data_IF_832620117838
#
_entry.id   IF_832620117838
#
_cell.length_a   1.000
_cell.length_b   1.000
_cell.length_c   1.000
_cell.angle_alpha   90.00
_cell.angle_beta   90.00
_cell.angle_gamma   90.00
#
_symmetry.space_group_name_H-M   'P 1'
#
loop_
_entity.id
_entity.type
_entity.pdbx_description
1 polymer ?
#
# COMPACT_ATOMS: atom_id res chain seq x y z
N UNK A 1 52.78 -45.95 -42.91
CA UNK A 1 52.27 -46.88 -43.87
C UNK A 1 50.74 -47.11 -43.66
N UNK A 2 49.95 -46.62 -43.54
CA UNK A 2 48.55 -46.02 -44.84
C UNK A 2 48.33 -47.75 -44.86
N UNK A 3 46.71 -47.89 -44.85
CA UNK A 3 45.22 -47.12 -44.75
C UNK A 3 44.19 -47.97 -44.58
N UNK A 4 42.77 -47.62 -43.82
CA UNK A 4 41.94 -46.76 -44.24
C UNK A 4 40.47 -47.60 -43.72
N UNK A 5 39.52 -46.63 -43.67
CA UNK A 5 38.02 -47.33 -44.09
C UNK A 5 37.01 -48.12 -42.53
N UNK A 6 36.36 -47.54 -41.85
CA UNK A 6 34.83 -47.08 -42.74
C UNK A 6 34.60 -46.52 -41.29
N UNK A 7 33.62 -45.00 -41.01
CA UNK A 7 32.73 -44.81 -41.79
C UNK A 7 31.43 -45.92 -40.85
N UNK A 8 30.64 -45.29 -39.62
CA UNK A 8 29.40 -45.35 -39.57
C UNK A 8 28.80 -43.43 -38.53
N UNK A 9 28.73 -43.05 -39.34
CA UNK A 9 27.82 -41.59 -39.28
C UNK A 9 26.54 -41.79 -38.53
N UNK A 10 26.47 -41.71 -37.47
CA UNK A 10 25.40 -42.17 -36.79
C UNK A 10 24.77 -40.56 -36.30
N UNK A 11 23.77 -39.88 -37.45
CA UNK A 11 23.39 -38.56 -37.47
C UNK A 11 22.13 -39.03 -36.15
N UNK A 12 22.06 -38.95 -34.81
CA UNK A 12 21.39 -38.91 -33.94
C UNK A 12 20.80 -37.18 -33.78
N UNK A 13 19.94 -37.09 -34.86
CA UNK A 13 19.03 -35.40 -34.80
C UNK A 13 18.64 -35.77 -32.91
N UNK A 14 18.99 -34.68 -32.17
CA UNK A 14 18.83 -34.27 -31.05
C UNK A 14 17.92 -33.05 -30.98
N UNK A 15 16.66 -33.05 -31.13
CA UNK A 15 15.58 -31.70 -31.52
C UNK A 15 15.50 -31.56 -30.04
N UNK A 16 16.59 -30.78 -29.45
CA UNK A 16 16.15 -30.05 -28.04
C UNK A 16 15.18 -29.20 -28.49
N UNK A 17 14.01 -29.48 -28.22
CA UNK A 17 12.78 -28.24 -28.00
C UNK A 17 13.43 -27.73 -26.40
N UNK A 18 13.69 -26.46 -26.46
CA UNK A 18 13.37 -25.37 -25.82
C UNK A 18 11.98 -25.14 -25.30
N UNK A 19 11.86 -26.37 -24.54
CA UNK A 19 10.50 -25.84 -24.06
C UNK A 19 11.26 -24.54 -22.75
N UNK A 20 10.21 -23.38 -23.22
CA UNK A 20 10.70 -22.26 -23.12
C UNK A 20 9.57 -22.27 -22.04
N UNK A 21 9.21 -22.86 -20.98
CA UNK A 21 8.34 -22.65 -19.55
C UNK A 21 8.48 -20.97 -19.00
N UNK A 22 7.49 -20.35 -19.64
CA UNK A 22 7.97 -18.78 -18.94
C UNK A 22 7.84 -19.12 -17.49
N UNK A 23 8.99 -19.31 -17.37
CA UNK A 23 9.44 -18.76 -15.31
C UNK A 23 8.41 -17.60 -15.20
N UNK A 24 7.58 -18.22 -14.43
CA UNK A 24 6.36 -17.28 -13.60
C UNK A 24 7.72 -16.93 -12.19
N UNK A 25 8.06 -15.95 -12.54
CA UNK A 25 8.84 -15.29 -10.94
C UNK A 25 7.57 -14.32 -10.47
N UNK A 26 6.53 -15.25 -10.23
CA UNK A 26 5.59 -13.69 -9.80
C UNK A 26 5.87 -13.37 -8.58
N UNK A 27 7.17 -12.81 -8.17
CA UNK A 27 7.50 -11.44 -7.04
C UNK A 27 6.30 -10.47 -7.20
N UNK A 28 5.16 -10.86 -7.53
CA UNK A 28 3.89 -9.65 -7.71
C UNK A 28 3.52 -9.25 -6.92
N UNK A 29 3.14 -7.77 -6.71
CA UNK A 29 2.20 -7.15 -5.38
C UNK A 29 0.54 -8.24 -5.45
N UNK A 30 0.58 -8.66 -4.23
CA UNK A 30 -1.01 -9.19 -4.21
C UNK A 30 -1.96 -8.12 -3.76
N UNK A 31 -3.79 -8.40 -4.44
CA UNK A 31 -4.61 -7.81 -3.93
C UNK A 31 -5.46 -8.62 -2.75
N UNK A 32 -5.35 -8.48 -1.46
CA UNK A 32 -6.47 -9.48 -0.83
C UNK A 32 -7.45 -8.67 -0.23
N UNK A 33 -8.58 -9.38 0.16
CA UNK A 33 -9.97 -8.95 0.37
C UNK A 33 -9.65 -10.16 1.40
N UNK A 34 -9.98 -9.09 3.02
CA UNK A 34 -9.94 -10.07 4.12
C UNK A 34 -11.07 -9.70 5.24
N UNK A 35 -11.72 -10.75 6.12
CA UNK A 35 -12.43 -10.23 7.26
C UNK A 35 -11.86 -10.17 8.18
N UNK A 36 -11.70 -9.30 9.18
CA UNK A 36 -11.35 -9.18 10.41
C UNK A 36 -11.93 -9.52 11.32
N UNK A 37 -11.70 -10.88 11.96
CA UNK A 37 -12.19 -11.57 12.94
C UNK A 37 -12.75 -11.23 14.41
N UNK A 38 -12.06 -10.18 14.95
CA UNK A 38 -12.60 -9.84 15.92
C UNK A 38 -13.93 -8.64 15.87
N UNK A 39 -14.43 -8.19 14.88
CA UNK A 39 -15.50 -7.14 14.24
C UNK A 39 -16.07 -7.01 13.63
N UNK A 40 -16.00 -8.91 12.80
CA UNK A 40 -16.53 -8.72 11.43
C UNK A 40 -16.49 -7.55 10.17
N UNK A 41 -15.51 -7.06 9.89
CA UNK A 41 -15.35 -6.00 9.54
C UNK A 41 -14.28 -6.42 8.50
N UNK A 42 -15.10 -6.41 6.79
CA UNK A 42 -13.81 -6.78 5.78
C UNK A 42 -13.27 -5.65 4.93
N UNK A 43 -11.93 -5.81 5.07
CA UNK A 43 -10.70 -5.33 4.38
C UNK A 43 -10.27 -5.53 3.23
N UNK A 44 -9.48 -4.39 2.29
CA UNK A 44 -8.90 -4.88 1.32
C UNK A 44 -7.43 -4.14 1.76
N UNK A 45 -6.48 -4.77 0.85
CA UNK A 45 -4.81 -4.88 1.21
C UNK A 45 -4.36 -5.59 0.09
N UNK A 46 -3.51 -4.27 -0.18
CA UNK A 46 -2.13 -4.43 -1.28
C UNK A 46 -0.53 -5.09 -0.17
N UNK A 47 -0.37 -5.94 -0.78
CA UNK A 47 0.64 -6.72 -0.31
C UNK A 47 1.86 -7.00 -0.91
N UNK A 48 3.63 -6.04 -0.78
CA UNK A 48 4.49 -7.15 -1.20
C UNK A 48 5.12 -8.50 -1.58
N UNK A 49 5.08 -8.53 -2.38
CA UNK A 49 5.96 -9.81 -2.54
C UNK A 49 6.77 -10.67 -1.34
N UNK A 50 6.69 -12.17 -1.21
CA UNK A 50 7.70 -12.23 -0.02
C UNK A 50 8.98 -12.13 -0.65
N UNK A 51 9.87 -11.62 0.46
CA UNK A 51 11.21 -11.76 0.35
C UNK A 51 11.79 -13.75 -0.44
N UNK A 52 12.71 -12.99 -1.19
CA UNK A 52 13.71 -14.42 -1.80
C UNK A 52 13.90 -15.32 -0.63
N UNK A 53 13.60 -16.70 -0.91
CA UNK A 53 14.38 -17.92 0.21
C UNK A 53 15.99 -17.62 0.20
N UNK A 54 16.17 -17.29 1.74
CA UNK A 54 17.61 -16.93 1.76
C UNK A 54 18.24 -15.93 2.06
N UNK A 55 17.60 -14.77 1.65
CA UNK A 55 17.77 -13.31 2.08
C UNK A 55 16.78 -13.08 3.69
N UNK A 56 17.54 -12.49 4.77
CA UNK A 56 17.65 -12.88 6.26
C UNK A 56 16.82 -11.43 6.61
N UNK A 57 16.27 -10.74 5.54
CA UNK A 57 15.53 -9.47 6.13
C UNK A 57 14.25 -9.82 5.66
N UNK A 58 13.54 -10.20 6.31
CA UNK A 58 11.83 -10.54 6.07
C UNK A 58 10.68 -9.04 6.30
N UNK A 59 11.33 -8.51 5.57
CA UNK A 59 10.11 -6.81 5.67
C UNK A 59 9.16 -7.27 4.41
N UNK A 60 8.32 -6.97 5.34
CA UNK A 60 7.07 -6.81 4.29
C UNK A 60 6.04 -5.73 4.43
N UNK A 61 5.37 -4.84 2.90
CA UNK A 61 4.97 -3.79 3.36
C UNK A 61 3.60 -4.06 2.45
N UNK A 62 2.52 -3.31 3.19
CA UNK A 62 1.22 -3.38 2.94
C UNK A 62 0.52 -2.03 2.54
N UNK A 63 -0.16 -1.75 1.71
CA UNK A 63 -1.12 -0.86 2.07
C UNK A 63 -2.67 -1.61 2.37
N UNK A 64 -3.06 -1.47 3.48
CA UNK A 64 -4.56 -1.56 3.89
C UNK A 64 -5.69 -0.92 3.96
N UNK A 65 -6.76 -0.63 3.58
CA UNK A 65 -8.04 0.02 3.05
C UNK A 65 -8.92 -1.09 4.45
N UNK A 66 -8.92 -0.45 5.54
CA UNK A 66 -9.90 -0.58 6.58
C UNK A 66 -10.78 0.27 7.32
N UNK A 67 -12.26 0.02 7.68
CA UNK A 67 -13.18 1.62 8.03
C UNK A 67 -12.75 2.33 7.36
N UNK A 68 -13.02 2.53 6.20
CA UNK A 68 -12.56 3.45 4.99
C UNK A 68 -10.96 4.43 5.38
N UNK A 69 -10.74 4.02 6.26
CA UNK A 69 -8.82 4.32 6.80
C UNK A 69 -7.71 3.51 5.95
N UNK A 70 -7.27 4.64 5.35
CA UNK A 70 -6.09 4.07 4.67
C UNK A 70 -4.59 3.65 5.34
N UNK A 71 -4.17 2.52 5.87
CA UNK A 71 -3.18 2.41 6.77
C UNK A 71 -1.87 1.89 5.77
N UNK A 72 -0.22 2.24 5.99
CA UNK A 72 0.83 1.34 5.70
C UNK A 72 1.16 0.83 6.61
N UNK A 73 0.93 -0.74 6.31
CA UNK A 73 1.33 -2.03 7.29
C UNK A 73 2.91 -2.56 6.97
N UNK A 74 3.72 -2.05 7.71
CA UNK A 74 4.81 -3.01 7.59
C UNK A 74 4.83 -4.33 8.63
N UNK A 75 5.18 -5.77 7.74
CA UNK A 75 5.69 -6.54 8.55
C UNK A 75 7.35 -6.77 8.71
N UNK A 76 7.29 -7.19 10.00
CA UNK A 76 9.54 -7.93 9.73
C UNK A 76 9.75 -8.60 11.36
N UNK A 77 10.10 -9.67 10.80
CA UNK A 77 10.32 -10.78 12.13
C UNK A 77 10.67 -10.11 13.25
N UNK A 78 11.36 -9.07 13.30
CA UNK A 78 11.85 -8.52 14.67
C UNK A 78 11.87 -6.92 14.69
N UNK A 79 10.88 -6.14 14.88
CA UNK A 79 10.29 -4.95 15.17
C UNK A 79 10.87 -4.46 16.23
N UNK A 80 12.23 -4.33 16.12
CA UNK A 80 12.45 -3.90 18.07
C UNK A 80 12.25 -2.22 18.05
N UNK A 81 10.65 -2.51 18.80
CA UNK A 81 10.40 -1.29 19.65
C UNK A 81 9.40 -1.97 20.31
N UNK A 82 9.14 -1.40 21.45
CA UNK A 82 8.31 -1.83 22.45
C UNK A 82 6.48 -1.84 22.07
N UNK A 83 5.48 -2.46 22.62
CA UNK A 83 3.95 -2.44 22.18
C UNK A 83 3.79 -0.96 22.62
N UNK A 84 2.69 -0.95 20.91
CA UNK A 84 2.67 0.52 21.87
C UNK A 84 3.76 1.62 21.28
N UNK A 85 4.68 1.63 20.90
CA UNK A 85 5.60 2.65 20.33
C UNK A 85 5.74 3.20 19.60
N UNK A 86 6.68 4.24 19.22
CA UNK A 86 6.65 4.86 18.11
C UNK A 86 7.88 4.14 17.37
N UNK A 87 8.18 3.96 16.04
CA UNK A 87 9.50 3.34 15.53
C UNK A 87 9.51 3.92 14.67
N UNK A 88 10.84 4.21 13.79
CA UNK A 88 11.47 5.20 12.78
C UNK A 88 11.28 4.35 11.57
N UNK A 89 11.01 4.49 10.70
CA UNK A 89 11.35 3.96 9.30
C UNK A 89 11.70 4.32 8.52
N UNK A 90 12.37 4.63 7.29
CA UNK A 90 12.74 5.08 6.19
C UNK A 90 12.40 4.61 4.83
N UNK A 91 12.06 5.08 4.06
CA UNK A 91 12.20 4.03 2.58
C UNK A 91 12.31 5.39 1.53
N UNK A 92 12.95 4.63 0.64
CA UNK A 92 13.36 5.36 -0.44
C UNK A 92 13.01 4.75 -1.91
N UNK A 93 12.25 5.82 -2.87
CA UNK A 93 11.64 5.65 -4.20
C UNK A 93 12.87 5.39 -5.06
N UNK A 94 13.68 4.12 -5.90
CA UNK A 94 14.57 4.07 -6.67
C UNK A 94 15.82 4.67 -5.96
N UNK A 95 16.06 5.78 -6.82
CA UNK A 95 17.82 6.99 -6.03
C UNK A 95 17.11 8.11 -6.09
N UNK A 96 16.06 8.25 -5.24
CA UNK A 96 15.68 9.55 -4.13
C UNK A 96 16.15 9.70 -3.05
N UNK A 97 15.84 10.52 -2.79
CA UNK A 97 16.78 11.49 -1.30
C UNK A 97 15.24 10.25 -0.15
N UNK A 98 15.72 9.50 0.84
CA UNK A 98 15.05 9.01 1.69
C UNK A 98 14.13 9.36 2.55
N UNK A 99 12.94 9.49 3.02
CA UNK A 99 11.66 9.85 3.46
C UNK A 99 11.73 9.19 4.58
N UNK A 100 11.94 9.89 5.87
CA UNK A 100 11.59 9.60 6.92
C UNK A 100 10.25 9.16 7.56
N UNK A 101 9.32 8.17 8.13
CA UNK A 101 8.38 8.10 8.46
C UNK A 101 8.14 7.60 9.87
N UNK A 102 7.26 7.92 10.81
CA UNK A 102 6.79 7.71 11.81
C UNK A 102 5.41 6.70 11.93
N UNK A 103 6.06 5.62 12.71
CA UNK A 103 5.11 4.20 12.36
C UNK A 103 4.88 3.83 13.93
N UNK A 104 3.64 3.27 14.26
CA UNK A 104 2.87 2.66 15.47
C UNK A 104 3.10 1.10 15.47
N UNK A 105 3.95 0.49 16.76
CA UNK A 105 3.84 -0.69 16.53
C UNK A 105 2.05 -1.00 16.91
N UNK A 106 1.40 -2.70 16.64
CA UNK A 106 0.11 -2.66 16.78
C UNK A 106 0.14 -2.94 18.32
N UNK A 107 -0.96 -3.12 19.33
CA UNK A 107 -1.13 -3.56 20.86
C UNK A 107 -0.50 -5.27 20.90
N UNK A 108 -1.13 -6.04 19.89
CA UNK A 108 -0.99 -7.12 19.46
C UNK A 108 0.07 -8.06 19.14
N UNK A 109 0.66 -7.02 18.40
CA UNK A 109 1.94 -7.65 17.85
C UNK A 109 3.29 -6.87 17.64
N UNK A 110 4.86 -7.54 18.12
CA UNK A 110 5.32 -6.83 18.10
C UNK A 110 6.39 -6.83 16.82
N UNK A 111 5.50 -7.59 15.67
CA UNK A 111 6.15 -7.45 14.50
C UNK A 111 5.54 -6.91 13.40
N UNK A 112 4.68 -6.07 13.33
CA UNK A 112 3.42 -5.15 12.86
C UNK A 112 3.69 -4.05 13.30
N UNK A 113 4.14 -3.16 12.38
CA UNK A 113 3.50 -1.20 12.77
C UNK A 113 2.95 -1.13 11.59
N UNK A 114 2.20 -0.02 11.89
CA UNK A 114 1.10 1.03 10.85
C UNK A 114 1.34 2.26 10.87
N UNK A 115 1.20 3.11 10.16
CA UNK A 115 0.83 4.62 10.00
C UNK A 115 -0.15 5.13 8.90
N UNK A 116 -1.13 5.96 9.85
CA UNK A 116 -2.24 6.70 9.17
C UNK A 116 -1.57 7.80 8.30
N UNK A 117 -1.22 8.96 8.78
CA UNK A 117 -1.02 9.88 8.79
C UNK A 117 0.12 9.69 7.03
N UNK A 118 0.94 8.80 7.04
CA UNK A 118 2.14 8.84 6.19
C UNK A 118 1.54 7.90 4.85
N UNK A 119 0.34 7.15 5.27
CA UNK A 119 -0.21 6.37 4.24
C UNK A 119 -0.59 6.55 2.94
N UNK A 120 -1.04 8.17 2.58
CA UNK A 120 -1.33 8.36 1.42
C UNK A 120 -0.16 9.09 0.33
N UNK A 121 0.85 9.57 1.19
CA UNK A 121 2.07 10.23 0.79
C UNK A 121 2.75 8.78 0.22
N UNK A 122 2.76 7.90 0.89
CA UNK A 122 3.73 6.91 0.59
C UNK A 122 2.82 5.80 -0.35
N UNK A 123 1.39 5.94 -0.34
CA UNK A 123 0.97 5.03 -1.53
C UNK A 123 1.23 6.13 -2.97
N UNK A 124 1.13 7.32 -2.79
CA UNK A 124 1.46 7.98 -4.20
C UNK A 124 2.93 7.70 -4.97
N UNK A 125 3.86 7.58 -3.82
CA UNK A 125 5.17 7.22 -4.20
C UNK A 125 5.46 6.05 -4.75
N UNK A 126 4.77 5.29 -4.00
CA UNK A 126 4.65 3.55 -4.68
C UNK A 126 4.05 3.36 -6.14
N UNK A 127 3.17 4.45 -5.95
CA UNK A 127 2.59 4.04 -7.60
C UNK A 127 3.75 4.80 -8.97
N UNK A 128 4.65 6.08 -8.68
CA UNK A 128 5.15 6.09 -9.43
C UNK A 128 6.74 5.49 -9.55
N UNK A 129 7.06 5.36 -8.66
CA UNK A 129 8.15 4.74 -8.49
C UNK A 129 8.52 3.02 -9.29
N UNK A 130 9.53 2.57 -9.12
CA UNK A 130 10.22 1.34 -9.43
C UNK A 130 10.50 0.28 -8.43
N UNK A 131 11.14 0.81 -8.10
CA UNK A 131 11.45 0.17 -6.19
C UNK A 131 11.52 1.20 -5.44
N UNK A 132 10.97 0.26 -4.16
CA UNK A 132 10.79 1.29 -3.18
C UNK A 132 12.14 0.02 -1.96
N UNK A 133 12.87 0.94 -1.50
CA UNK A 133 13.91 0.33 -0.12
C UNK A 133 13.86 0.65 1.15
N UNK A 134 13.53 0.16 1.89
CA UNK A 134 12.95 0.52 3.51
C UNK A 134 14.33 -0.12 4.12
N UNK A 135 14.17 0.72 5.43
CA UNK A 135 15.46 0.76 5.77
C UNK A 135 13.75 1.27 8.00
N UNK A 136 14.33 0.12 8.34
CA UNK A 136 13.70 -0.03 10.02
C UNK A 136 15.53 0.00 10.65
N UNK A 137 15.43 0.84 11.89
CA UNK A 137 16.14 0.73 12.50
C UNK A 137 15.54 0.47 14.10
N UNK A 138 16.59 -0.74 14.30
CA UNK A 138 15.80 -1.53 15.41
C UNK A 138 16.34 -1.02 17.42
N UNK A 139 15.75 -1.63 17.77
CA UNK A 139 16.14 -1.13 19.25
C UNK A 139 17.82 -1.38 19.60
N UNK A 140 18.10 -2.54 18.84
CA UNK A 140 19.43 -3.48 19.02
C UNK A 140 20.79 -2.57 18.12
N UNK A 141 20.55 -1.55 17.46
CA UNK A 141 21.20 -1.17 16.58
C UNK A 141 21.35 -1.46 15.38
N UNK A 142 20.94 -2.77 14.85
CA UNK A 142 20.62 -3.43 13.86
C UNK A 142 20.00 -2.26 12.50
N UNK A 143 19.96 -2.59 11.36
CA UNK A 143 18.78 -1.82 10.76
C UNK A 143 18.68 -2.68 9.52
N UNK A 144 17.36 -3.48 9.54
CA UNK A 144 16.47 -4.24 8.84
C UNK A 144 16.37 -3.20 7.23
N UNK A 145 16.63 -4.40 6.61
CA UNK A 145 16.62 -3.17 5.24
C UNK A 145 16.22 -4.52 4.20
N UNK A 146 15.01 -3.99 3.06
CA UNK A 146 14.92 -4.39 2.06
C UNK A 146 14.35 -3.63 0.88
N UNK A 147 14.51 -4.24 -0.53
CA UNK A 147 14.25 -3.58 -1.84
C UNK A 147 12.73 -4.33 -1.95
N UNK A 148 12.30 -3.43 -1.98
CA UNK A 148 10.69 -4.54 -2.52
C UNK A 148 10.24 -3.76 -4.14
N UNK A 149 10.49 -5.06 -5.25
CA UNK A 149 10.11 -4.47 -6.24
C UNK A 149 9.07 -3.77 -6.46
N UNK A 150 8.59 -2.86 -7.51
CA UNK A 150 6.93 -2.42 -7.24
C UNK A 150 6.66 -2.62 -8.85
N UNK A 151 7.16 -3.56 -9.61
CA UNK A 151 6.62 -4.27 -10.96
C UNK A 151 5.27 -4.48 -10.78
N UNK A 152 3.87 -4.20 -11.10
CA UNK A 152 2.98 -4.35 -11.16
C UNK A 152 1.95 -3.74 -10.22
N UNK A 153 2.82 -3.42 -9.16
CA UNK A 153 2.04 -3.08 -8.12
C UNK A 153 1.07 -1.45 -8.09
N UNK A 154 1.53 -1.11 -9.16
CA UNK A 154 0.62 0.10 -9.35
C UNK A 154 -0.88 -0.64 -9.82
N UNK A 155 -1.54 -1.27 -10.31
CA UNK A 155 -2.64 -1.86 -10.56
C UNK A 155 -3.37 -2.11 -9.65
N UNK A 156 -3.03 -3.14 -8.26
CA UNK A 156 -2.89 -3.72 -7.11
C UNK A 156 -3.43 -2.92 -6.08
N UNK A 157 -2.23 -1.67 -5.87
CA UNK A 157 -2.61 -0.12 -5.02
C UNK A 157 -3.96 0.60 -5.28
N UNK A 158 -3.70 0.44 -6.56
CA UNK A 158 -4.85 1.39 -7.41
C UNK A 158 -6.22 1.02 -6.50
N UNK A 159 -6.31 -0.28 -6.87
CA UNK A 159 -7.46 -1.31 -7.04
C UNK A 159 -7.62 -0.82 -5.06
N UNK A 160 -6.52 -0.97 -4.23
CA UNK A 160 -7.40 -1.02 -2.70
C UNK A 160 -7.23 0.54 -2.40
N UNK A 161 -7.00 1.79 -3.41
CA UNK A 161 -7.01 3.51 -2.87
C UNK A 161 -8.52 3.27 -3.44
N UNK A 162 -8.74 2.72 -4.31
CA UNK A 162 -10.24 2.88 -4.83
C UNK A 162 -11.23 2.00 -3.63
N UNK A 163 -11.14 0.96 -3.16
CA UNK A 163 -11.79 0.27 -2.32
C UNK A 163 -11.95 1.76 -0.87
N UNK A 164 -10.99 1.66 -1.04
CA UNK A 164 -11.09 3.32 0.23
C UNK A 164 -11.68 4.48 -0.56
N UNK A 165 -11.70 4.86 -1.32
CA UNK A 165 -12.69 5.52 -1.82
C UNK A 165 -14.31 5.57 -2.06
N UNK A 166 -14.16 4.19 -2.72
CA UNK A 166 -15.80 4.01 -2.86
C UNK A 166 -16.65 4.48 -1.93
N UNK A 167 -16.58 4.74 -0.29
CA UNK A 167 -17.50 4.71 0.23
C UNK A 167 -17.35 6.20 0.87
N UNK A 168 -16.28 6.57 0.26
CA UNK A 168 -16.31 8.49 0.54
C UNK A 168 -17.48 9.08 -0.30
N UNK A 169 -18.07 8.33 -1.38
CA UNK A 169 -19.73 8.88 -1.49
C UNK A 169 -20.54 8.70 -0.33
N UNK A 170 -20.32 8.02 0.99
CA UNK A 170 -21.21 8.03 2.16
C UNK A 170 -20.64 8.33 3.02
N UNK A 171 -19.25 8.78 3.34
CA UNK A 171 -18.92 9.58 4.26
C UNK A 171 -19.24 10.51 4.68
N UNK A 172 -20.00 11.58 5.43
CA UNK A 172 -20.72 12.87 5.54
C UNK A 172 -19.49 13.53 5.46
N UNK A 173 -18.79 14.29 4.39
CA UNK A 173 -18.23 15.66 4.61
C UNK A 173 -18.89 16.45 5.56
N UNK A 174 -17.90 17.34 6.29
CA UNK A 174 -18.00 18.26 7.46
C UNK A 174 -18.75 19.39 6.64
N UNK A 175 -20.09 19.83 6.47
CA UNK A 175 -20.80 20.38 5.49
C UNK A 175 -19.71 21.87 6.11
N UNK A 176 -18.85 22.24 5.10
CA UNK A 176 -18.36 23.83 5.59
C UNK A 176 -18.55 24.52 4.83
N UNK A 177 -17.90 26.08 4.77
CA UNK A 177 -18.32 26.93 4.90
C UNK A 177 -18.48 27.25 3.34
N UNK A 178 -17.07 27.07 2.78
CA UNK A 178 -17.07 27.20 1.17
C UNK A 178 -18.02 26.24 0.53
N UNK A 179 -18.07 25.01 1.20
CA UNK A 179 -19.56 23.77 0.25
C UNK A 179 -20.92 24.66 0.12
N UNK A 180 -21.10 25.17 1.49
CA UNK A 180 -22.40 26.14 1.59
C UNK A 180 -22.36 27.36 0.99
N UNK A 181 -21.56 28.13 0.60
CA UNK A 181 -21.42 29.14 -0.16
C UNK A 181 -21.30 28.60 -1.84
N UNK A 182 -20.88 27.50 -2.03
CA UNK A 182 -21.25 27.15 -3.40
C UNK A 182 -22.31 26.49 -3.76
N UNK A 183 -22.94 25.66 -2.92
CA UNK A 183 -24.66 25.15 -2.92
C UNK A 183 -25.55 26.70 -2.98
N UNK A 184 -25.58 27.40 -1.99
CA UNK A 184 -26.10 28.71 -2.01
C UNK A 184 -26.05 29.53 -3.23
N UNK A 185 -24.90 30.05 -3.74
CA UNK A 185 -25.05 30.17 -5.26
C UNK A 185 -25.59 29.40 -6.33
N UNK A 186 -25.76 28.28 -6.56
CA UNK A 186 -26.40 27.43 -7.34
C UNK A 186 -27.81 27.59 -7.14
N UNK A 187 -28.26 28.40 -6.30
CA UNK A 187 -30.18 28.39 -5.88
C UNK A 187 -30.55 29.62 -6.87
N UNK A 188 -32.07 29.36 -6.95
CA UNK A 188 -32.70 31.10 -7.26
C UNK A 188 -32.87 31.97 -6.50
N UNK A 189 -32.51 33.07 -6.71
CA UNK A 189 -32.92 33.93 -5.57
C UNK A 189 -34.07 33.79 -4.54
N UNK A 190 -35.19 33.56 -5.49
CA UNK A 190 -36.30 33.10 -3.93
C UNK A 190 -35.70 31.69 -3.36
N UNK A 191 -34.94 31.20 -3.75
CA UNK A 191 -34.41 29.69 -3.08
C UNK A 191 -33.50 30.29 -1.81
N UNK A 192 -32.64 31.20 -2.49
CA UNK A 192 -31.66 31.75 -1.31
C UNK A 192 -32.37 32.53 -0.65
N UNK A 193 -33.42 33.56 -0.78
CA UNK A 193 -34.16 33.76 0.45
C UNK A 193 -35.03 33.10 1.76
N UNK A 194 -35.22 31.59 1.50
CA UNK A 194 -35.54 30.50 1.65
C UNK A 194 -34.73 30.22 2.74
N UNK A 195 -33.52 30.19 2.46
CA UNK A 195 -32.34 28.82 3.14
C UNK A 195 -31.92 30.55 4.26
N UNK A 196 -31.82 32.03 3.59
CA UNK A 196 -31.35 33.01 4.74
C UNK A 196 -32.65 32.81 5.71
N UNK A 197 -33.94 32.74 5.59
CA UNK A 197 -34.76 32.84 6.78
C UNK A 197 -34.57 31.86 7.61
N UNK A 198 -34.49 30.61 6.93
CA UNK A 198 -33.96 29.63 7.89
C UNK A 198 -32.57 29.68 8.70
N UNK A 199 -31.88 29.69 8.13
CA UNK A 199 -30.25 30.17 8.82
C UNK A 199 -30.88 31.31 9.83
N UNK A 200 -31.53 32.16 9.90
CA UNK A 200 -32.07 33.02 10.84
C UNK A 200 -32.55 32.68 12.01
N UNK A 201 -33.35 31.99 11.72
CA UNK A 201 -34.07 31.18 12.75
C UNK A 201 -33.42 30.21 13.60
N UNK A 202 -32.67 29.51 12.60
CA UNK A 202 -31.72 28.59 13.63
C UNK A 202 -30.81 29.37 14.45
N UNK A 203 -30.01 30.64 14.11
CA UNK A 203 -29.32 31.46 14.58
C UNK A 203 -30.02 31.87 15.95
N UNK A 204 -31.21 32.65 15.83
CA UNK A 204 -31.86 33.15 17.02
C UNK A 204 -32.20 31.82 18.28
N UNK A 205 -32.56 30.38 18.08
CA UNK A 205 -32.90 29.34 18.72
C UNK A 205 -30.96 28.64 19.30
N UNK A 206 -30.05 29.09 18.64
CA UNK A 206 -28.30 28.93 19.10
C UNK A 206 -28.03 29.76 20.00
N UNK A 207 -28.07 31.07 19.75
CA UNK A 207 -27.69 32.33 20.43
C UNK A 207 -28.58 32.02 21.96
N UNK A 208 -27.66 31.75 22.91
CA UNK A 208 -28.88 32.15 24.08
C UNK A 208 -28.97 34.18 24.40
#
# INVERSE_FOLDING_TARGET
MTHHRLLAQHWLSVFLITCSCPTWADSVWSYQQKTDSLNNQSYTLAKSPLPQPGMYDDIMLSLVCKAHKLQAVVEADDLISSQNSNFKLEYQIDQQAPVALTFKTFPDSKRKGYTEEFAAPLAADLMVGKTVFIRINTLLRTVLSNAIPLDLAAKTLQQVLADCAVDKAAAETVYGLAAFQQDLSQLTPEQQQQVWVQVRAIMRAVKP
#
